data_IF_126834062076
#
_entry.id   IF_126834062076
#
_cell.length_a   1.000
_cell.length_b   1.000
_cell.length_c   1.000
_cell.angle_alpha   90.00
_cell.angle_beta   90.00
_cell.angle_gamma   90.00
#
_symmetry.space_group_name_H-M   'P 1'
#
loop_
_entity.id
_entity.type
_entity.pdbx_description
1 polymer ?
#
# COMPACT_ATOMS: atom_id res chain seq x y z
N UNK A 1 27.73 37.46 14.21
CA UNK A 1 27.50 36.53 14.56
C UNK A 1 27.70 35.19 13.76
N UNK A 2 27.39 33.98 14.05
CA UNK A 2 26.87 32.99 13.30
C UNK A 2 25.39 32.63 13.73
N UNK A 3 24.87 31.90 12.92
CA UNK A 3 23.01 31.46 13.10
C UNK A 3 23.05 30.32 13.75
N UNK A 4 22.63 29.79 14.64
CA UNK A 4 22.58 28.33 14.90
C UNK A 4 21.00 27.78 14.09
N UNK A 5 21.07 26.60 13.49
CA UNK A 5 19.78 26.16 12.77
C UNK A 5 20.06 24.76 13.17
N UNK A 6 18.90 24.52 13.76
CA UNK A 6 18.60 23.07 14.39
C UNK A 6 17.66 22.30 13.33
N UNK A 7 18.03 21.10 13.29
CA UNK A 7 17.38 19.75 12.26
C UNK A 7 16.47 19.26 12.87
N UNK A 8 15.86 18.83 12.91
CA UNK A 8 14.47 18.04 13.76
C UNK A 8 14.44 16.95 12.66
N UNK A 9 14.96 15.89 12.72
CA UNK A 9 14.29 14.38 12.34
C UNK A 9 14.70 12.92 12.83
N UNK A 10 13.91 12.39 11.96
CA UNK A 10 14.14 10.99 12.69
C UNK A 10 15.44 10.25 12.18
N UNK A 11 15.66 8.96 12.45
CA UNK A 11 16.81 8.21 12.11
C UNK A 11 16.65 8.10 11.00
N UNK A 12 15.30 7.64 10.08
CA UNK A 12 15.14 7.41 8.88
C UNK A 12 15.33 8.34 7.50
N UNK A 13 15.74 9.63 8.32
CA UNK A 13 15.54 10.76 7.61
C UNK A 13 16.95 11.16 7.36
N UNK A 14 17.72 10.67 7.90
CA UNK A 14 19.63 10.97 8.48
C UNK A 14 19.58 11.44 6.95
N UNK A 15 19.58 11.08 5.66
CA UNK A 15 20.11 11.31 4.61
C UNK A 15 20.01 12.37 4.13
N UNK A 16 18.61 12.70 4.19
CA UNK A 16 17.87 14.28 3.76
C UNK A 16 18.57 15.29 4.62
N UNK A 17 19.06 15.15 6.13
CA UNK A 17 18.90 16.31 6.85
C UNK A 17 20.76 16.72 6.41
N UNK A 18 21.58 15.04 6.53
CA UNK A 18 22.80 15.60 6.27
C UNK A 18 23.09 16.11 4.78
N UNK A 19 21.91 16.18 3.54
CA UNK A 19 21.98 16.35 2.59
C UNK A 19 21.64 17.82 2.06
N UNK A 20 20.67 18.17 3.08
CA UNK A 20 20.19 19.57 3.43
C UNK A 20 21.52 20.55 4.16
N UNK A 21 22.28 20.08 5.09
CA UNK A 21 22.93 20.50 6.10
C UNK A 21 24.60 20.71 4.97
N UNK A 22 24.79 19.77 4.21
CA UNK A 22 25.85 20.37 3.10
C UNK A 22 25.49 21.37 2.40
N UNK A 23 24.76 21.13 1.61
CA UNK A 23 24.34 22.32 0.61
C UNK A 23 24.18 23.62 1.49
N UNK A 24 23.71 24.10 2.56
CA UNK A 24 23.16 25.29 3.35
C UNK A 24 24.81 25.24 4.00
N UNK A 25 25.59 24.47 4.32
CA UNK A 25 26.85 25.08 4.48
C UNK A 25 28.00 25.25 3.11
N UNK A 26 27.62 24.84 2.19
CA UNK A 26 28.68 25.21 1.36
C UNK A 26 27.78 26.85 0.95
N UNK A 27 26.74 26.93 0.88
CA UNK A 27 25.98 28.24 0.54
C UNK A 27 26.39 29.63 1.86
N UNK A 28 26.32 29.14 3.03
CA UNK A 28 26.03 30.09 3.87
C UNK A 28 27.80 29.96 4.70
N UNK A 29 28.56 29.02 4.39
CA UNK A 29 29.63 29.06 4.80
C UNK A 29 29.63 29.29 6.66
N UNK A 30 30.70 29.99 6.62
CA UNK A 30 30.89 30.15 8.58
C UNK A 30 30.12 31.61 8.35
N UNK A 31 28.91 31.53 8.05
CA UNK A 31 27.74 32.50 8.61
C UNK A 31 26.32 31.56 9.45
N UNK A 32 26.31 29.96 9.34
CA UNK A 32 25.74 29.20 10.37
C UNK A 32 26.45 28.11 10.67
N UNK A 33 25.97 27.96 12.19
CA UNK A 33 26.10 26.85 12.41
C UNK A 33 25.04 25.48 12.58
N UNK A 34 25.36 24.36 12.62
CA UNK A 34 24.24 23.23 12.38
C UNK A 34 24.14 22.40 13.80
N UNK A 35 22.57 21.89 14.09
CA UNK A 35 22.38 20.72 15.30
C UNK A 35 21.37 20.06 14.64
N UNK A 36 21.97 18.61 14.44
CA UNK A 36 20.87 17.83 14.27
C UNK A 36 20.58 16.65 15.50
N UNK A 37 19.39 16.37 15.62
CA UNK A 37 18.79 15.55 16.80
C UNK A 37 19.71 13.93 16.34
N UNK A 38 20.16 14.02 15.45
CA UNK A 38 20.93 12.54 15.41
C UNK A 38 22.23 12.65 15.24
N UNK A 39 22.95 13.71 15.61
CA UNK A 39 24.69 13.85 15.60
C UNK A 39 25.20 12.57 16.65
N UNK A 40 25.72 11.00 16.16
CA UNK A 40 25.90 10.26 16.51
C UNK A 40 27.16 10.56 16.49
N UNK A 41 28.00 11.48 16.18
CA UNK A 41 29.26 11.64 16.79
C UNK A 41 29.40 12.50 18.03
N UNK A 42 28.54 12.40 18.67
CA UNK A 42 28.85 13.14 20.23
C UNK A 42 27.92 11.80 21.19
N UNK A 43 28.03 10.63 20.83
CA UNK A 43 27.30 10.13 21.42
C UNK A 43 28.28 8.82 22.35
N UNK A 44 29.19 8.61 23.33
CA UNK A 44 29.55 7.75 24.12
C UNK A 44 28.42 7.07 25.44
N UNK A 45 28.96 5.79 25.61
CA UNK A 45 27.56 5.57 26.11
C UNK A 45 27.63 5.88 27.63
N UNK A 46 26.94 6.63 28.13
CA UNK A 46 26.78 7.62 29.43
C UNK A 46 26.11 9.08 29.46
N UNK A 47 26.52 9.47 27.95
CA UNK A 47 26.15 10.67 27.79
C UNK A 47 24.89 11.39 27.91
N UNK A 48 24.80 12.67 28.31
CA UNK A 48 23.19 13.33 28.70
C UNK A 48 22.46 13.82 27.23
N UNK A 49 22.32 13.01 26.38
CA UNK A 49 21.88 13.24 25.11
C UNK A 49 20.76 14.16 24.94
N UNK A 50 19.86 14.22 26.40
CA UNK A 50 18.61 15.21 26.24
C UNK A 50 19.25 16.33 26.56
N UNK A 51 20.33 16.51 27.58
CA UNK A 51 21.05 17.83 27.57
C UNK A 51 21.35 18.43 26.62
N UNK A 52 21.88 17.78 25.50
CA UNK A 52 22.67 17.96 24.62
C UNK A 52 20.94 18.84 23.15
N UNK A 53 20.68 18.00 23.10
CA UNK A 53 19.56 18.15 22.93
C UNK A 53 18.64 19.63 22.96
N UNK A 54 18.25 19.72 23.93
CA UNK A 54 18.35 20.97 25.30
C UNK A 54 19.06 22.30 24.90
N UNK A 55 20.19 22.19 25.28
CA UNK A 55 21.03 22.82 24.85
C UNK A 55 21.27 23.76 23.64
N UNK A 56 21.31 22.40 22.45
CA UNK A 56 21.13 22.71 20.63
C UNK A 56 19.22 24.04 20.66
N UNK A 57 18.52 23.70 21.34
CA UNK A 57 17.63 24.13 21.07
C UNK A 57 17.21 25.12 21.50
N UNK A 58 18.05 25.50 22.39
CA UNK A 58 17.69 26.81 23.40
C UNK A 58 18.59 28.10 22.83
N UNK A 59 19.78 27.53 22.00
CA UNK A 59 20.94 28.02 21.34
C UNK A 59 20.65 28.06 19.72
N UNK A 60 19.59 27.85 19.47
CA UNK A 60 19.10 28.23 17.70
C UNK A 60 18.39 28.98 17.64
N UNK A 61 18.52 29.35 16.21
CA UNK A 61 17.66 30.74 15.66
C UNK A 61 17.17 30.34 14.72
N UNK A 62 16.63 28.77 14.51
CA UNK A 62 16.01 28.71 13.22
C UNK A 62 15.74 26.69 14.02
N UNK A 63 14.87 26.84 13.41
CA UNK A 63 14.16 25.38 13.78
C UNK A 63 13.72 24.53 12.29
N UNK A 64 14.62 23.85 11.86
CA UNK A 64 13.64 23.05 10.17
C UNK A 64 13.45 21.63 10.68
N UNK A 65 12.52 21.00 10.60
CA UNK A 65 11.35 19.80 10.31
C UNK A 65 11.58 19.51 9.31
N UNK A 66 12.05 17.90 9.51
CA UNK A 66 12.07 17.27 8.37
C UNK A 66 10.90 16.15 8.19
N UNK A 67 10.00 16.53 7.24
CA UNK A 67 8.46 16.14 7.50
C UNK A 67 8.24 15.28 6.30
N UNK A 68 8.42 13.51 6.95
CA UNK A 68 7.30 12.53 5.74
C UNK A 68 6.26 12.03 6.10
N UNK A 69 5.35 11.47 5.91
CA UNK A 69 4.46 10.53 6.12
C UNK A 69 4.23 9.92 7.13
N UNK A 70 5.81 9.49 7.45
CA UNK A 70 6.56 8.61 8.11
C UNK A 70 6.81 9.31 9.81
N UNK A 71 7.51 10.76 9.18
CA UNK A 71 8.14 11.68 10.68
C UNK A 71 6.94 12.28 11.30
N UNK A 72 5.77 12.65 10.84
CA UNK A 72 4.61 13.45 11.32
C UNK A 72 3.82 13.01 12.34
N UNK A 73 3.93 11.35 12.73
CA UNK A 73 3.75 10.95 13.23
C UNK A 73 4.27 10.36 14.56
N UNK A 74 5.45 10.84 14.29
CA UNK A 74 6.76 10.55 15.82
C UNK A 74 5.83 11.65 16.80
N UNK A 75 5.49 11.67 18.79
CA UNK A 75 5.97 12.65 19.28
C UNK A 75 7.06 13.61 19.70
N UNK A 76 7.87 12.79 18.77
CA UNK A 76 9.13 14.03 19.11
C UNK A 76 9.23 15.31 17.98
N UNK A 77 9.09 14.95 17.14
CA UNK A 77 8.64 16.48 16.09
C UNK A 77 7.57 17.22 16.56
N UNK A 78 6.27 16.68 17.00
CA UNK A 78 5.78 17.91 17.47
C UNK A 78 6.70 18.13 18.67
N UNK A 79 7.35 17.85 19.26
CA UNK A 79 8.05 18.19 20.87
C UNK A 79 8.47 19.64 20.56
N UNK A 80 9.84 19.17 19.70
CA UNK A 80 10.80 20.17 18.81
C UNK A 80 10.11 21.17 17.81
N UNK A 81 8.36 21.21 17.36
CA UNK A 81 7.97 22.08 16.66
C UNK A 81 7.27 23.24 17.91
N UNK A 82 6.90 22.45 19.35
CA UNK A 82 6.55 22.98 19.97
C UNK A 82 7.39 23.87 21.19
N UNK A 83 8.56 23.81 21.08
CA UNK A 83 9.92 24.41 21.76
C UNK A 83 10.00 25.35 20.64
N UNK A 84 10.48 25.15 19.43
CA UNK A 84 10.40 26.84 18.37
C UNK A 84 8.95 27.62 18.72
N UNK A 85 7.84 27.02 18.95
CA UNK A 85 6.42 28.17 19.13
C UNK A 85 6.71 28.56 20.55
N UNK A 86 7.57 28.35 21.55
CA UNK A 86 7.44 28.58 22.78
C UNK A 86 8.39 29.64 22.84
N UNK A 87 9.67 29.29 22.17
CA UNK A 87 10.66 30.36 22.00
C UNK A 87 10.96 31.32 21.25
N UNK A 88 9.64 31.69 20.52
CA UNK A 88 9.32 32.69 19.35
C UNK A 88 10.62 32.57 18.03
N UNK A 89 10.92 31.48 17.84
CA UNK A 89 11.98 31.39 16.94
C UNK A 89 11.50 30.90 15.86
N UNK A 90 11.77 31.23 14.42
CA UNK A 90 11.18 30.44 13.52
C UNK A 90 11.10 28.86 13.24
N UNK A 91 10.05 28.60 12.69
CA UNK A 91 9.99 26.62 12.92
C UNK A 91 9.34 26.84 11.28
N UNK A 92 9.85 26.20 10.35
CA UNK A 92 10.07 25.90 8.82
C UNK A 92 9.40 23.94 8.88
N UNK A 93 8.65 23.47 8.64
CA UNK A 93 8.92 22.10 7.92
C UNK A 93 8.88 22.32 6.81
N UNK A 94 9.58 21.13 5.93
CA UNK A 94 10.64 21.04 5.07
C UNK A 94 9.90 19.13 4.75
N UNK A 95 8.88 19.59 4.18
CA UNK A 95 8.27 18.43 3.53
C UNK A 95 9.21 17.21 2.37
N UNK A 96 8.73 15.98 2.68
CA UNK A 96 9.17 14.88 1.43
C UNK A 96 8.64 13.67 1.34
N UNK A 97 9.24 12.79 0.30
CA UNK A 97 8.37 11.79 0.05
C UNK A 97 6.77 11.78 -0.36
N UNK A 98 6.42 12.80 -0.99
CA UNK A 98 5.13 13.10 -1.42
C UNK A 98 4.34 13.91 -0.28
N UNK A 99 4.29 14.26 0.68
CA UNK A 99 3.99 14.83 2.10
C UNK A 99 4.02 16.30 1.16
N UNK A 100 3.08 17.34 1.73
CA UNK A 100 2.73 18.48 0.98
C UNK A 100 2.50 19.47 2.05
N UNK A 101 2.90 20.34 2.43
CA UNK A 101 2.81 21.07 3.45
C UNK A 101 1.12 21.49 3.43
N UNK A 102 0.03 21.31 3.11
CA UNK A 102 -0.95 21.22 3.05
C UNK A 102 -1.74 20.02 3.80
N UNK A 103 -1.10 19.05 4.08
CA UNK A 103 -1.05 17.89 4.83
C UNK A 103 -0.39 17.71 6.26
N UNK A 104 0.53 18.65 6.51
CA UNK A 104 0.87 18.58 8.03
C UNK A 104 -0.46 18.52 8.77
N UNK A 105 -0.31 17.56 9.66
CA UNK A 105 -1.29 17.87 10.94
C UNK A 105 -1.00 18.65 12.08
N UNK A 106 -1.44 19.64 13.06
CA UNK A 106 -1.59 20.19 13.97
C UNK A 106 -0.92 19.46 14.84
N UNK A 107 0.03 20.30 15.42
CA UNK A 107 0.35 22.04 15.40
C UNK A 107 1.73 21.90 14.57
N UNK A 108 2.18 21.16 13.69
CA UNK A 108 3.37 21.41 12.94
C UNK A 108 2.41 22.24 11.00
N UNK A 109 1.03 22.06 10.98
CA UNK A 109 0.67 22.85 10.26
C UNK A 109 0.15 24.65 10.69
N UNK A 110 0.39 24.64 11.73
CA UNK A 110 0.57 26.62 11.81
C UNK A 110 1.58 26.51 11.24
N UNK A 111 2.63 26.34 10.93
CA UNK A 111 4.15 26.70 10.31
C UNK A 111 3.75 26.68 8.63
N UNK A 112 4.22 27.73 8.06
CA UNK A 112 4.50 27.88 6.63
C UNK A 112 5.99 26.96 5.89
N UNK A 113 5.54 25.82 5.41
CA UNK A 113 6.34 24.76 5.12
C UNK A 113 6.50 25.01 3.76
N UNK A 114 7.59 24.08 3.34
CA UNK A 114 7.70 23.59 1.54
C UNK A 114 7.89 22.23 1.57
N UNK A 115 8.07 22.41 -0.01
CA UNK A 115 8.35 20.89 -0.70
C UNK A 115 10.11 20.83 -0.65
N UNK A 116 10.90 19.99 -0.02
CA UNK A 116 12.16 20.36 0.17
C UNK A 116 13.06 19.99 -1.64
N UNK A 117 12.32 18.99 -2.24
CA UNK A 117 12.72 18.63 -3.90
C UNK A 117 12.13 19.29 -4.18
N UNK A 118 11.52 20.96 -4.16
CA UNK A 118 10.79 21.40 -5.03
C UNK A 118 12.11 22.83 -5.40
N UNK A 119 12.24 23.12 -6.46
CA UNK A 119 13.46 24.39 -6.16
C UNK A 119 12.72 25.89 -5.38
N UNK A 120 11.42 25.95 -5.97
CA UNK A 120 11.16 26.89 -5.57
C UNK A 120 10.68 27.03 -3.87
N UNK A 121 10.65 25.63 -3.33
CA UNK A 121 10.94 25.39 -1.47
C UNK A 121 12.20 25.56 -1.04
N UNK A 122 13.13 25.21 -1.93
CA UNK A 122 14.81 25.51 -1.84
C UNK A 122 15.21 27.09 -1.96
N UNK A 123 14.58 27.82 -2.74
CA UNK A 123 15.02 29.52 -3.22
C UNK A 123 14.15 29.65 -1.89
N UNK A 124 12.66 29.27 -1.47
CA UNK A 124 12.00 30.27 -0.34
C UNK A 124 13.24 30.06 1.22
N UNK A 125 13.83 28.50 1.26
CA UNK A 125 14.67 27.91 2.48
C UNK A 125 15.74 29.11 2.11
N UNK A 126 16.50 29.38 1.12
CA UNK A 126 17.62 30.42 1.31
C UNK A 126 17.64 31.46 1.33
N UNK A 127 16.42 32.21 1.02
CA UNK A 127 15.86 33.28 1.21
C UNK A 127 15.75 34.08 2.78
N UNK A 128 15.13 32.84 3.32
CA UNK A 128 15.01 32.65 5.12
C UNK A 128 16.03 33.19 5.49
N UNK A 129 16.93 31.95 5.32
CA UNK A 129 18.44 31.65 5.84
C UNK A 129 18.88 32.86 5.70
N UNK A 130 18.93 34.06 4.61
CA UNK A 130 19.89 35.18 4.30
C UNK A 130 19.45 36.13 5.14
N UNK A 131 17.92 36.25 5.14
CA UNK A 131 17.25 37.29 6.04
C UNK A 131 18.06 37.06 7.43
N UNK A 132 17.76 35.82 7.72
CA UNK A 132 18.23 35.43 9.36
C UNK A 132 19.90 35.91 9.63
N UNK A 133 20.73 35.81 8.84
CA UNK A 133 21.94 36.11 8.62
C UNK A 133 22.20 37.39 8.33
N UNK A 134 21.40 38.25 8.03
CA UNK A 134 21.92 39.57 7.49
C UNK A 134 22.79 39.57 6.11
N UNK A 135 22.27 38.58 5.22
CA UNK A 135 23.68 38.60 3.87
C UNK A 135 22.62 39.14 2.82
N UNK A 136 23.43 38.96 1.42
CA UNK A 136 22.49 38.40 0.16
C UNK A 136 22.60 37.12 0.04
N UNK A 137 21.77 36.93 -1.00
CA UNK A 137 21.07 35.81 -1.22
C UNK A 137 22.21 34.77 -1.55
N UNK A 138 22.72 33.29 -2.01
CA UNK A 138 23.56 32.87 -1.91
C UNK A 138 22.83 32.24 -3.96
N UNK A 139 23.91 31.50 -4.14
CA UNK A 139 23.46 30.65 -5.48
C UNK A 139 22.69 29.75 -5.33
N UNK A 140 21.64 29.71 -6.07
CA UNK A 140 20.13 29.15 -5.99
C UNK A 140 20.37 27.57 -7.21
N UNK A 141 21.56 27.23 -7.85
CA UNK A 141 21.45 26.29 -8.35
C UNK A 141 21.46 25.44 -7.23
N UNK A 142 20.75 24.45 -7.37
CA UNK A 142 20.73 23.30 -6.03
C UNK A 142 20.30 21.55 -7.24
N UNK A 143 20.38 21.27 -8.64
CA UNK A 143 20.14 20.49 -9.68
C UNK A 143 20.40 19.38 -9.03
N UNK A 144 21.71 19.05 -8.51
CA UNK A 144 22.38 17.83 -7.77
C UNK A 144 22.10 17.78 -6.96
N UNK A 145 21.21 18.15 -5.85
CA UNK A 145 20.35 18.38 -4.30
C UNK A 145 19.17 17.78 -4.66
N UNK A 146 18.60 18.84 -5.32
CA UNK A 146 17.17 18.49 -5.42
C UNK A 146 16.87 16.50 -6.32
N UNK A 147 18.40 16.15 -7.05
CA UNK A 147 18.20 15.00 -7.89
C UNK A 147 18.84 13.77 -6.90
N UNK A 148 19.43 14.35 -5.83
CA UNK A 148 19.84 13.16 -4.84
C UNK A 148 18.32 13.18 -3.92
N UNK A 149 17.78 14.32 -3.58
CA UNK A 149 16.46 14.15 -2.70
C UNK A 149 15.68 13.29 -3.24
N UNK A 150 15.16 13.73 -4.78
CA UNK A 150 13.84 12.97 -5.42
C UNK A 150 14.67 11.23 -5.86
N UNK A 151 16.14 11.07 -5.85
CA UNK A 151 16.43 9.70 -5.50
C UNK A 151 16.29 8.87 -4.55
N UNK A 152 16.40 9.53 -3.28
CA UNK A 152 16.03 8.98 -2.26
C UNK A 152 14.56 8.71 -1.62
N UNK A 153 13.59 9.35 -2.44
CA UNK A 153 12.13 9.24 -2.51
C UNK A 153 11.72 8.17 -2.92
N UNK A 154 12.38 7.99 -4.05
CA UNK A 154 12.44 6.68 -4.72
C UNK A 154 12.53 5.42 -4.50
N UNK A 155 13.95 5.72 -3.35
CA UNK A 155 14.32 4.79 -2.96
C UNK A 155 13.13 4.28 -1.62
N UNK A 156 12.84 4.75 -1.07
CA UNK A 156 11.96 4.84 0.37
C UNK A 156 10.77 4.46 -0.46
N UNK A 157 10.16 5.31 -1.24
CA UNK A 157 9.04 4.59 -2.02
C UNK A 157 8.55 3.34 -2.62
N UNK A 158 10.27 2.67 -3.33
CA UNK A 158 9.49 1.79 -3.67
C UNK A 158 10.17 0.45 -2.56
N UNK A 159 10.75 0.70 -1.55
CA UNK A 159 10.70 0.01 -0.22
C UNK A 159 9.52 -0.36 0.09
N UNK A 160 8.71 0.48 0.64
CA UNK A 160 7.46 0.99 1.23
C UNK A 160 6.43 0.20 0.15
N UNK A 161 6.35 0.11 -1.37
CA UNK A 161 5.37 -0.52 -2.12
C UNK A 161 6.14 -1.87 -2.16
N UNK A 162 7.07 -2.60 -1.74
CA UNK A 162 7.63 -3.51 -1.43
C UNK A 162 7.10 -4.25 -0.22
N UNK A 163 7.17 -3.88 0.85
CA UNK A 163 6.68 -4.20 2.19
C UNK A 163 5.38 -4.21 2.25
N UNK A 164 4.41 -3.11 1.94
CA UNK A 164 3.24 -3.23 1.68
C UNK A 164 2.63 -4.29 0.64
N UNK A 165 3.26 -4.71 -0.66
CA UNK A 165 2.89 -5.56 -1.43
C UNK A 165 3.60 -6.79 -0.77
N UNK A 166 4.47 -7.25 0.18
CA UNK A 166 4.25 -8.21 0.54
C UNK A 166 3.69 -8.78 1.74
N UNK A 167 2.96 -7.63 2.04
CA UNK A 167 1.72 -7.86 3.25
C UNK A 167 0.40 -8.60 2.60
N UNK A 168 0.28 -7.39 1.57
CA UNK A 168 -0.77 -7.97 0.55
C UNK A 168 -1.21 -9.18 0.29
N UNK A 169 -0.17 -9.20 -0.43
CA UNK A 169 0.51 -11.19 -0.59
C UNK A 169 0.60 -11.82 0.67
N UNK A 170 0.65 -11.73 1.82
CA UNK A 170 0.51 -12.76 2.97
C UNK A 170 -0.93 -12.65 3.62
N UNK A 171 -1.47 -11.32 3.41
CA UNK A 171 -2.95 -11.33 4.06
C UNK A 171 -3.67 -11.93 3.24
N UNK A 172 -4.06 -12.44 2.03
CA UNK A 172 -4.69 -12.17 0.73
C UNK A 172 -4.56 -14.23 0.85
N UNK A 173 -3.20 -14.37 0.95
CA UNK A 173 -2.50 -15.81 0.32
C UNK A 173 -4.08 -17.03 0.41
N UNK A 174 -3.98 -16.85 1.84
CA UNK A 174 -5.16 -18.57 1.91
C UNK A 174 -6.45 -18.21 0.83
N UNK A 175 -6.94 -17.02 1.30
CA UNK A 175 -8.26 -17.18 0.30
C UNK A 175 -8.33 -17.14 -1.25
N UNK A 176 -6.78 -16.65 -1.73
CA UNK A 176 -6.77 -16.54 -2.97
C UNK A 176 -5.97 -17.70 -3.88
N UNK A 177 -5.79 -18.55 -2.76
CA UNK A 177 -5.24 -20.38 -2.69
C UNK A 177 -6.64 -20.63 -3.42
N UNK A 178 -7.89 -20.78 -2.50
CA UNK A 178 -9.18 -21.08 -2.41
C UNK A 178 -10.02 -20.96 -2.90
N UNK A 179 -9.59 -19.48 -3.64
CA UNK A 179 -10.40 -18.89 -4.44
C UNK A 179 -9.76 -19.37 -6.60
N UNK A 180 -8.76 -19.74 -5.97
CA UNK A 180 -8.22 -20.43 -7.11
C UNK A 180 -8.97 -21.92 -7.49
N UNK A 181 -8.88 -22.79 -6.20
CA UNK A 181 -9.21 -24.36 -6.41
C UNK A 181 -10.93 -24.18 -6.64
N UNK A 182 -11.73 -23.20 -5.76
CA UNK A 182 -13.02 -23.12 -6.54
C UNK A 182 -12.62 -22.89 -7.62
N UNK A 183 -12.26 -22.12 -8.32
CA UNK A 183 -12.85 -22.06 -9.66
C UNK A 183 -12.40 -23.02 -10.64
N UNK A 184 -11.21 -23.62 -10.35
CA UNK A 184 -11.04 -25.24 -11.26
C UNK A 184 -12.50 -25.98 -10.80
N UNK A 185 -12.28 -26.23 -9.72
CA UNK A 185 -13.82 -27.37 -8.92
C UNK A 185 -14.81 -26.82 -9.12
N UNK A 186 -15.62 -26.02 -9.72
CA UNK A 186 -16.53 -25.30 -10.71
C UNK A 186 -16.53 -26.22 -11.59
N UNK A 187 -15.56 -26.67 -12.19
CA UNK A 187 -15.59 -27.01 -13.81
C UNK A 187 -14.74 -28.17 -14.00
N UNK A 188 -14.29 -29.09 -12.89
CA UNK A 188 -12.96 -29.83 -12.88
C UNK A 188 -13.79 -30.79 -11.61
N UNK A 189 -13.65 -32.40 -11.94
CA UNK A 189 -13.48 -33.08 -11.16
C UNK A 189 -12.29 -33.23 -10.34
N UNK A 190 -12.12 -33.79 -9.14
CA UNK A 190 -11.27 -33.63 -7.86
C UNK A 190 -9.84 -34.64 -8.87
N UNK A 191 -9.48 -35.73 -9.51
CA UNK A 191 -8.57 -36.03 -10.23
C UNK A 191 -8.32 -35.18 -11.27
N UNK A 192 -9.02 -34.50 -12.03
CA UNK A 192 -8.56 -33.44 -12.91
C UNK A 192 -8.22 -32.54 -12.56
N UNK A 193 -8.08 -31.66 -11.22
CA UNK A 193 -7.52 -30.62 -10.31
C UNK A 193 -6.45 -31.54 -10.24
N UNK A 194 -6.56 -32.33 -9.61
CA UNK A 194 -4.89 -32.83 -8.96
C UNK A 194 -4.36 -33.07 -10.79
N UNK A 195 -4.36 -33.48 -11.85
CA UNK A 195 -3.31 -33.67 -12.55
C UNK A 195 -3.54 -32.18 -13.23
N UNK A 196 -3.69 -31.23 -13.26
CA UNK A 196 -3.54 -30.01 -13.91
C UNK A 196 -2.76 -29.21 -12.99
N UNK A 197 -2.82 -29.33 -11.43
CA UNK A 197 -1.86 -28.72 -10.29
C UNK A 197 -0.78 -29.32 -10.61
N UNK A 198 -0.59 -30.52 -11.25
CA UNK A 198 1.00 -31.02 -11.41
C UNK A 198 1.75 -30.22 -12.39
N UNK A 199 1.04 -29.79 -13.73
CA UNK A 199 1.15 -28.88 -14.85
C UNK A 199 1.60 -27.25 -15.08
N UNK A 200 1.46 -26.69 -13.35
CA UNK A 200 1.65 -25.81 -13.05
C UNK A 200 1.57 -24.62 -13.64
N UNK A 201 0.22 -24.78 -14.29
CA UNK A 201 -0.09 -23.74 -15.62
C UNK A 201 -1.07 -22.38 -14.64
N UNK A 202 -0.60 -21.32 -15.09
CA UNK A 202 -1.23 -20.06 -14.92
C UNK A 202 -2.78 -20.44 -14.67
N UNK A 203 -3.28 -19.47 -14.23
CA UNK A 203 -4.91 -19.57 -14.40
C UNK A 203 -5.23 -18.44 -15.48
N UNK A 204 -4.54 -18.01 -15.64
CA UNK A 204 -4.74 -17.04 -17.32
C UNK A 204 -4.88 -18.24 -18.37
N UNK A 205 -4.19 -19.12 -18.47
CA UNK A 205 -4.34 -19.79 -19.56
C UNK A 205 -5.71 -21.27 -19.27
N UNK A 206 -6.39 -20.74 -17.93
CA UNK A 206 -7.48 -21.86 -17.92
C UNK A 206 -8.93 -20.93 -18.24
N UNK A 207 -9.78 -22.19 -19.26
CA UNK A 207 -10.78 -21.45 -19.72
C UNK A 207 -12.09 -22.02 -18.47
N UNK A 208 -12.78 -20.92 -18.23
CA UNK A 208 -14.14 -21.46 -17.25
C UNK A 208 -15.10 -22.16 -18.30
N UNK A 209 -15.58 -23.37 -18.51
CA UNK A 209 -16.36 -23.95 -19.24
C UNK A 209 -17.77 -23.87 -18.52
N UNK A 210 -18.72 -22.93 -19.08
CA UNK A 210 -20.02 -22.79 -18.27
C UNK A 210 -20.96 -24.76 -18.10
N UNK A 211 -20.67 -25.42 -19.33
CA UNK A 211 -21.07 -26.75 -19.53
C UNK A 211 -20.98 -27.80 -18.14
N UNK A 212 -19.53 -27.41 -17.54
CA UNK A 212 -18.94 -28.28 -16.68
C UNK A 212 -19.58 -27.50 -15.48
N UNK A 213 -19.79 -26.66 -15.39
CA UNK A 213 -20.29 -25.98 -13.81
C UNK A 213 -20.80 -27.18 -13.10
N UNK A 214 -21.79 -27.43 -13.30
CA UNK A 214 -22.41 -28.60 -12.65
C UNK A 214 -21.63 -29.43 -11.57
N UNK A 215 -19.90 -29.34 -11.37
CA UNK A 215 -19.25 -29.35 -10.76
C UNK A 215 -19.59 -28.49 -9.43
N UNK A 216 -19.77 -27.59 -9.52
CA UNK A 216 -20.05 -26.96 -8.26
C UNK A 216 -20.72 -27.34 -7.38
N UNK A 217 -21.51 -28.57 -7.72
CA UNK A 217 -22.04 -29.35 -6.32
C UNK A 217 -21.24 -30.41 -6.19
N UNK A 218 -20.22 -30.64 -6.18
CA UNK A 218 -18.88 -31.81 -5.75
C UNK A 218 -19.30 -31.41 -4.27
N UNK A 219 -18.39 -32.05 -3.70
CA UNK A 219 -17.83 -31.90 -2.21
C UNK A 219 -16.67 -31.05 -2.30
N UNK A 220 -16.48 -30.54 -1.66
CA UNK A 220 -15.28 -29.65 -1.76
C UNK A 220 -14.23 -30.29 -0.98
N UNK A 221 -13.19 -30.27 -1.63
CA UNK A 221 -11.70 -30.82 -0.77
C UNK A 221 -11.21 -30.44 0.51
N UNK A 222 -11.31 -28.90 0.67
CA UNK A 222 -11.10 -28.29 1.34
C UNK A 222 -12.14 -28.04 2.51
N UNK A 223 -12.45 -28.85 2.77
CA UNK A 223 -14.14 -28.96 3.93
C UNK A 223 -14.56 -30.15 3.56
N UNK A 224 -13.73 -31.33 3.82
CA UNK A 224 -14.19 -32.98 3.72
C UNK A 224 -14.70 -33.21 4.75
N UNK A 225 -14.87 -32.90 5.85
CA UNK A 225 -15.40 -32.93 7.17
C UNK A 225 -16.89 -32.51 7.21
N UNK A 226 -16.86 -31.36 6.77
CA UNK A 226 -18.22 -30.77 6.78
C UNK A 226 -19.05 -31.39 5.56
N UNK A 227 -18.50 -31.82 4.47
CA UNK A 227 -19.35 -32.51 3.59
C UNK A 227 -19.54 -31.13 2.53
N UNK A 228 -19.14 -30.16 2.65
CA UNK A 228 -20.02 -29.07 1.85
C UNK A 228 -19.18 -29.04 0.37
N UNK A 229 -20.34 -28.69 -0.58
CA UNK A 229 -20.40 -27.88 -1.76
C UNK A 229 -19.23 -27.29 -2.02
N UNK A 230 -18.81 -26.84 -3.23
CA UNK A 230 -17.68 -26.56 -3.92
C UNK A 230 -18.47 -24.93 -3.88
N UNK A 231 -19.60 -24.61 -4.60
CA UNK A 231 -20.38 -23.23 -4.55
C UNK A 231 -20.24 -22.35 -3.24
N UNK A 232 -20.36 -23.86 -2.46
CA UNK A 232 -20.26 -23.03 -0.58
C UNK A 232 -19.46 -22.55 -0.13
N UNK A 233 -18.12 -23.33 -0.10
CA UNK A 233 -16.09 -22.79 -0.09
C UNK A 233 -16.52 -21.35 -0.95
N UNK A 234 -16.84 -21.61 -2.41
CA UNK A 234 -16.64 -20.34 -3.03
C UNK A 234 -16.99 -19.63 -2.40
N UNK A 235 -18.61 -19.40 -1.98
CA UNK A 235 -19.34 -18.27 -1.23
C UNK A 235 -18.39 -17.53 -0.47
N UNK A 236 -18.25 -18.40 0.80
CA UNK A 236 -17.30 -18.67 2.07
C UNK A 236 -15.96 -17.16 1.87
N UNK A 237 -15.49 -18.19 0.78
CA UNK A 237 -14.10 -17.25 -0.04
C UNK A 237 -14.31 -16.51 0.06
N UNK A 238 -15.48 -16.14 -1.21
CA UNK A 238 -15.39 -14.68 -1.82
C UNK A 238 -15.93 -13.42 -0.32
N UNK A 239 -16.98 -14.13 0.94
CA UNK A 239 -16.72 -13.24 1.92
C UNK A 239 -15.88 -13.17 2.49
N UNK A 240 -15.13 -13.78 2.91
CA UNK A 240 -13.86 -13.68 3.54
C UNK A 240 -12.52 -12.85 2.91
N UNK A 241 -12.52 -13.02 1.70
CA UNK A 241 -11.38 -11.71 0.82
C UNK A 241 -12.23 -10.96 0.58
N UNK A 242 -13.18 -10.04 0.76
CA UNK A 242 -13.66 -9.34 0.32
C UNK A 242 -13.85 -8.53 1.86
N UNK A 243 -13.87 -9.42 2.99
CA UNK A 243 -13.92 -8.27 4.33
C UNK A 243 -12.29 -8.19 4.40
N UNK A 244 -11.25 -9.07 4.19
CA UNK A 244 -9.78 -8.71 4.13
C UNK A 244 -9.36 -7.72 3.22
N UNK A 245 -10.03 -7.20 1.08
CA UNK A 245 -9.94 -6.08 1.11
C UNK A 245 -10.49 -5.07 1.70
N UNK A 246 -11.72 -5.10 1.89
CA UNK A 246 -12.15 -3.58 3.42
C UNK A 246 -11.36 -3.22 4.53
N UNK A 247 -10.54 -3.82 4.67
CA UNK A 247 -9.43 -4.01 5.99
C UNK A 247 -8.18 -3.15 5.08
N UNK A 248 -7.67 -3.93 4.06
CA UNK A 248 -6.64 -3.34 3.31
C UNK A 248 -7.25 -1.82 3.12
N UNK A 249 -8.38 -1.66 2.08
CA UNK A 249 -8.38 -0.49 1.80
C UNK A 249 -8.97 0.51 2.68
N UNK A 250 -9.41 0.34 4.02
CA UNK A 250 -9.25 0.73 4.88
C UNK A 250 -8.35 1.57 5.47
N UNK A 251 -6.81 1.24 5.51
CA UNK A 251 -5.85 1.95 5.75
C UNK A 251 -5.24 2.78 5.03
N UNK A 252 -5.09 4.30 5.40
CA UNK A 252 -4.97 5.38 4.73
C UNK A 252 -3.45 5.76 4.85
N UNK A 253 -2.54 4.54 5.21
CA UNK A 253 -1.09 4.63 5.26
C UNK A 253 -0.03 3.85 4.40
N UNK A 254 -1.03 2.88 3.21
CA UNK A 254 -0.23 1.73 2.93
C UNK A 254 0.18 2.54 1.47
N UNK A 255 0.88 1.77 0.74
CA UNK A 255 1.46 2.49 -0.62
C UNK A 255 1.34 0.97 -1.64
N UNK A 256 0.16 0.89 -2.21
CA UNK A 256 -0.31 -0.23 -2.72
C UNK A 256 -0.29 0.19 -4.42
N UNK A 257 0.36 -0.38 -5.18
CA UNK A 257 0.18 -0.36 -6.59
C UNK A 257 -0.80 0.22 -7.54
N UNK A 258 -0.75 0.55 -8.54
CA UNK A 258 -2.26 1.57 -9.00
C UNK A 258 -2.99 -0.09 -9.41
N UNK A 259 -2.63 -0.72 -9.92
CA UNK A 259 -3.02 -2.29 -10.37
C UNK A 259 -3.68 -2.83 -9.66
N UNK A 260 -2.52 -3.49 -8.16
CA UNK A 260 -3.61 -4.26 -7.27
C UNK A 260 -4.56 -3.07 -7.27
N UNK A 261 -4.51 -2.10 -6.50
CA UNK A 261 -5.68 -1.39 -6.13
C UNK A 261 -6.94 -1.58 -6.87
N UNK A 262 -6.69 -1.18 -8.27
CA UNK A 262 -7.91 -1.19 -9.22
C UNK A 262 -8.51 -2.63 -9.18
N UNK A 263 -8.00 -3.90 -8.83
CA UNK A 263 -8.10 -5.43 -8.97
C UNK A 263 -8.48 -5.65 -7.98
N UNK A 264 -8.39 -5.16 -6.10
CA UNK A 264 -9.16 -4.93 -5.06
C UNK A 264 -10.78 -4.25 -5.12
N UNK A 265 -10.33 -2.92 -5.73
CA UNK A 265 -11.69 -2.28 -5.67
C UNK A 265 -12.60 -2.90 -6.92
N UNK A 266 -11.71 -3.63 -8.10
CA UNK A 266 -13.38 -4.33 -8.65
C UNK A 266 -13.97 -5.76 -7.86
N UNK A 267 -13.01 -5.98 -6.91
CA UNK A 267 -13.18 -7.55 -6.79
C UNK A 267 -14.59 -7.09 -5.29
N UNK A 268 -14.54 -5.85 -4.83
CA UNK A 268 -15.47 -5.49 -3.77
C UNK A 268 -16.65 -5.31 -4.33
N UNK A 269 -16.91 -4.68 -5.27
CA UNK A 269 -18.02 -4.75 -5.91
C UNK A 269 -18.83 -6.19 -5.94
N UNK A 270 -17.86 -7.13 -6.37
CA UNK A 270 -18.26 -8.43 -6.22
C UNK A 270 -18.73 -9.02 -5.02
N UNK A 271 -18.36 -8.76 -4.42
CA UNK A 271 -18.23 -9.46 -2.65
C UNK A 271 -19.57 -8.81 -2.32
N UNK A 272 -19.64 -7.41 -2.95
CA UNK A 272 -21.06 -6.76 -1.97
C UNK A 272 -22.09 -7.42 -2.52
N UNK A 273 -22.07 -7.70 -3.92
CA UNK A 273 -23.67 -8.05 -4.53
C UNK A 273 -23.58 -9.66 -4.98
N UNK A 274 -23.62 -10.70 -4.17
CA UNK A 274 -23.34 -12.05 -4.35
C UNK A 274 -24.93 -12.35 -4.12
N UNK A 275 -25.57 -12.30 -5.13
CA UNK A 275 -27.19 -12.42 -5.34
C UNK A 275 -27.53 -14.16 -5.72
N UNK A 276 -26.46 -14.95 -6.33
CA UNK A 276 -26.43 -16.28 -6.70
C UNK A 276 -26.36 -17.02 -5.54
N UNK A 277 -25.86 -17.22 -4.38
CA UNK A 277 -26.12 -17.92 -3.79
C UNK A 277 -27.09 -18.86 -2.85
N UNK A 278 -27.92 -18.05 -2.16
CA UNK A 278 -29.47 -18.34 -1.48
C UNK A 278 -30.35 -18.58 -2.68
N UNK A 279 -29.97 -18.81 -4.04
CA UNK A 279 -30.95 -19.35 -5.38
C UNK A 279 -30.57 -20.70 -5.16
N UNK A 280 -28.98 -20.89 -5.35
CA UNK A 280 -28.22 -22.04 -5.63
C UNK A 280 -28.36 -22.57 -4.81
N UNK A 281 -28.29 -22.37 -3.39
CA UNK A 281 -28.41 -23.40 -2.34
C UNK A 281 -29.78 -23.97 -2.13
N UNK A 282 -30.90 -22.99 -2.31
CA UNK A 282 -32.19 -23.71 -2.56
C UNK A 282 -32.87 -24.36 -3.18
N UNK A 283 -31.93 -24.22 -4.80
CA UNK A 283 -32.67 -25.14 -5.85
C UNK A 283 -31.63 -26.88 -5.28
N UNK A 284 -30.73 -26.20 -4.39
CA UNK A 284 -29.70 -27.86 -4.00
C UNK A 284 -30.32 -28.41 -3.03
N UNK A 285 -31.18 -28.03 -2.40
CA UNK A 285 -32.77 -28.57 -1.18
C UNK A 285 -33.27 -29.49 -1.70
N UNK A 286 -33.91 -28.88 -3.79
CA UNK A 286 -35.04 -29.63 -3.54
C UNK A 286 -34.72 -30.66 -4.94
N UNK A 287 -34.57 -31.50 -4.89
CA UNK A 287 -34.38 -32.64 -5.49
C UNK A 287 -34.91 -32.92 -6.95
N UNK A 288 -36.03 -32.58 -7.32
CA UNK A 288 -36.65 -32.28 -8.83
C UNK A 288 -35.99 -31.25 -9.54
N UNK A 289 -35.69 -30.01 -8.49
CA UNK A 289 -35.31 -29.02 -9.31
C UNK A 289 -33.67 -28.85 -9.89
N UNK A 290 -33.05 -30.15 -8.22
CA UNK A 290 -31.81 -30.12 -8.64
C UNK A 290 -31.60 -31.09 -10.10
N UNK A 291 -31.91 -31.92 -10.36
CA UNK A 291 -31.93 -33.05 -11.30
C UNK A 291 -32.30 -32.18 -12.71
N UNK A 292 -33.45 -32.12 -12.61
CA UNK A 292 -33.72 -30.37 -13.92
C UNK A 292 -32.61 -29.34 -14.14
N UNK A 293 -32.07 -28.82 -13.25
CA UNK A 293 -31.36 -28.04 -13.56
C UNK A 293 -29.81 -28.35 -13.61
N UNK A 294 -29.49 -29.46 -13.62
CA UNK A 294 -28.41 -30.53 -13.61
C UNK A 294 -28.28 -30.53 -15.19
N UNK A 295 -29.49 -31.35 -15.80
CA UNK A 295 -29.20 -31.53 -17.07
C UNK A 295 -29.08 -30.46 -17.98
N UNK A 296 -29.95 -29.34 -17.55
CA UNK A 296 -29.87 -28.50 -18.26
C UNK A 296 -28.39 -27.57 -18.45
N UNK A 297 -27.93 -26.93 -17.34
CA UNK A 297 -26.55 -27.17 -17.50
C UNK A 297 -25.62 -27.30 -18.54
N UNK A 298 -25.59 -28.54 -18.60
CA UNK A 298 -25.43 -29.55 -19.50
C UNK A 298 -25.47 -29.71 -20.83
N UNK A 299 -26.50 -29.31 -21.17
CA UNK A 299 -27.02 -29.55 -22.69
C UNK A 299 -26.88 -27.47 -23.13
N UNK A 300 -26.71 -26.50 -22.43
CA UNK A 300 -26.85 -25.37 -22.66
C UNK A 300 -25.48 -24.97 -23.81
N UNK A 301 -25.50 -23.99 -24.75
CA UNK A 301 -24.54 -23.75 -25.62
C UNK A 301 -23.48 -22.46 -24.93
N UNK A 302 -22.42 -22.99 -25.12
CA UNK A 302 -21.06 -22.44 -25.04
C UNK A 302 -20.93 -21.45 -26.00
N UNK A 303 -20.88 -20.08 -26.39
CA UNK A 303 -21.03 -18.94 -25.33
C UNK A 303 -22.75 -18.88 -25.15
N UNK A 304 -22.87 -18.24 -23.90
CA UNK A 304 -24.22 -18.03 -23.59
C UNK A 304 -25.09 -17.45 -24.77
N UNK A 305 -26.20 -17.72 -24.67
CA UNK A 305 -27.11 -17.30 -25.69
C UNK A 305 -28.58 -16.57 -24.56
N UNK A 306 -29.10 -16.84 -23.41
CA UNK A 306 -29.97 -15.78 -22.86
C UNK A 306 -29.91 -16.38 -21.43
N UNK A 307 -29.87 -15.87 -20.51
CA UNK A 307 -30.40 -16.66 -18.97
C UNK A 307 -31.80 -16.39 -19.61
N UNK A 308 -32.41 -17.47 -18.34
CA UNK A 308 -33.76 -16.94 -17.79
C UNK A 308 -33.61 -17.29 -16.42
N UNK A 309 -35.17 -17.48 -15.75
CA UNK A 309 -35.19 -17.36 -14.60
C UNK A 309 -34.29 -18.31 -13.67
N UNK A 310 -34.48 -19.80 -14.15
CA UNK A 310 -34.13 -20.96 -13.29
C UNK A 310 -32.63 -20.76 -13.74
N UNK A 311 -32.20 -20.84 -14.73
CA UNK A 311 -30.69 -20.67 -15.25
C UNK A 311 -30.02 -19.39 -14.52
N UNK A 312 -30.24 -18.53 -14.11
CA UNK A 312 -29.55 -17.08 -14.01
C UNK A 312 -29.06 -17.14 -12.84
N UNK A 313 -28.97 -17.70 -11.71
CA UNK A 313 -28.32 -17.92 -10.37
C UNK A 313 -26.97 -18.35 -11.06
N UNK A 314 -27.12 -19.54 -12.35
CA UNK A 314 -25.56 -19.97 -12.59
C UNK A 314 -24.81 -19.24 -13.93
N UNK A 315 -25.49 -18.18 -14.18
CA UNK A 315 -25.02 -17.20 -14.94
C UNK A 315 -24.26 -16.51 -14.06
N UNK A 316 -24.94 -15.95 -13.09
CA UNK A 316 -24.18 -15.03 -11.98
C UNK A 316 -22.99 -15.88 -11.40
N UNK A 317 -23.17 -16.93 -10.90
CA UNK A 317 -21.98 -17.68 -10.28
C UNK A 317 -20.72 -17.58 -11.42
N UNK A 318 -21.27 -18.23 -12.85
CA UNK A 318 -20.15 -17.96 -14.17
C UNK A 318 -19.40 -16.97 -14.38
N UNK A 319 -20.22 -15.33 -14.31
CA UNK A 319 -19.51 -14.14 -14.45
C UNK A 319 -18.94 -13.95 -12.61
N UNK A 320 -19.06 -14.31 -11.50
CA UNK A 320 -18.54 -14.13 -10.51
C UNK A 320 -17.33 -14.97 -10.41
N UNK A 321 -17.14 -16.21 -10.81
CA UNK A 321 -15.84 -16.86 -11.34
C UNK A 321 -14.48 -15.80 -12.07
N UNK A 322 -15.14 -15.75 -13.52
CA UNK A 322 -14.29 -14.57 -14.21
C UNK A 322 -14.31 -13.78 -13.83
N UNK A 323 -14.96 -12.70 -12.51
CA UNK A 323 -14.73 -11.75 -12.38
C UNK A 323 -12.90 -11.89 -11.35
N UNK A 324 -13.40 -13.13 -10.48
CA UNK A 324 -12.58 -13.95 -9.78
C UNK A 324 -11.33 -14.02 -10.43
N UNK A 325 -11.07 -15.09 -11.58
CA UNK A 325 -10.33 -15.03 -12.18
C UNK A 325 -9.13 -13.90 -12.50
N UNK A 326 -9.68 -12.60 -13.09
CA UNK A 326 -9.33 -11.38 -13.19
C UNK A 326 -8.53 -10.93 -12.18
N UNK A 327 -9.40 -11.14 -11.09
CA UNK A 327 -8.70 -10.53 -9.78
C UNK A 327 -7.09 -11.64 -9.50
N UNK A 328 -7.21 -12.64 -9.70
CA UNK A 328 -6.35 -13.89 -9.54
C UNK A 328 -5.16 -13.47 -10.34
N UNK A 329 -5.11 -13.38 -11.81
CA UNK A 329 -4.42 -12.70 -12.86
C UNK A 329 -3.81 -11.24 -12.37
N UNK A 330 -4.52 -10.27 -12.22
CA UNK A 330 -4.03 -8.52 -11.93
C UNK A 330 -3.02 -9.18 -10.59
N UNK A 331 -2.85 -9.59 -9.45
CA UNK A 331 -2.63 -9.99 -8.37
C UNK A 331 -1.00 -10.56 -8.27
N UNK A 332 -1.51 -11.89 -9.05
CA UNK A 332 -0.04 -12.77 -9.77
C UNK A 332 0.81 -11.79 -10.81
N UNK A 333 0.18 -11.19 -11.41
CA UNK A 333 1.61 -10.50 -11.92
C UNK A 333 2.47 -9.62 -11.05
N UNK A 334 1.49 -8.35 -10.51
CA UNK A 334 1.95 -7.08 -9.68
C UNK A 334 2.68 -8.17 -8.47
N UNK A 335 2.10 -8.89 -8.07
CA UNK A 335 3.23 -9.25 -6.73
C UNK A 335 4.69 -10.23 -7.38
N UNK A 336 4.66 -10.85 -8.41
CA UNK A 336 5.11 -11.31 -8.89
C UNK A 336 6.82 -10.28 -9.40
N UNK A 337 6.13 -8.83 -10.27
CA UNK A 337 6.56 -7.94 -10.48
C UNK A 337 7.36 -7.20 -10.00
N UNK A 338 6.65 -7.16 -8.46
CA UNK A 338 7.04 -5.77 -7.09
C UNK A 338 7.95 -7.04 -6.53
N UNK A 339 7.80 -7.66 -5.85
CA UNK A 339 8.69 -8.70 -4.84
C UNK A 339 9.59 -9.44 -5.90
N UNK A 340 9.88 -9.57 -6.70
CA UNK A 340 10.70 -10.50 -7.47
C UNK A 340 11.05 -11.74 -6.98
N UNK A 341 9.96 -12.89 -6.66
CA UNK A 341 10.27 -13.73 -6.22
C UNK A 341 9.55 -14.30 -7.55
N UNK A 342 9.61 -15.06 -8.46
CA UNK A 342 9.67 -15.91 -9.33
C UNK A 342 9.41 -17.68 -8.98
N UNK A 343 8.58 -17.77 -8.00
CA UNK A 343 8.06 -18.95 -7.88
C UNK A 343 6.67 -18.90 -7.51
N UNK A 344 5.66 -19.68 -8.73
CA UNK A 344 4.71 -19.75 -8.58
C UNK A 344 4.19 -20.15 -6.51
N UNK A 345 3.11 -19.35 -6.48
CA UNK A 345 2.27 -19.41 -5.51
C UNK A 345 0.96 -18.71 -5.40
N UNK A 346 0.42 -17.90 -6.82
CA UNK A 346 -1.19 -18.28 -6.70
C UNK A 346 -1.37 -19.61 -7.56
#
# INVERSE_FOLDING_TARGET
MKKNIFISHISEEEFVATSILEILKERFKDRINFFSSTHKECIELGDKWLENIKESMETADLILLICSPISITRHWINFEAGAGWIRGIPVIPLCHSGLKPGQLPSPISFYQGAEINSTEGFEKLCMRISKLCGTNLPNLEAEDFLTKITEFEKKIKNELLYKDTLFIKTLLFGDLKFLKYCIYASTMSVPEIIEFEKEKLRINNYTINYNKLFNLFNPSILNVISGEKVYVQYYKTIISLSNNIKFILSRNNMSIAPDILKGLENFIFLGNNIDWYSSIDNICRNMKQFDFVYSMIKDEPTPLRKANGTSLPFFKYYFSLEASKQLLNILSYEFDSILGNDETIL
#
